data_IF_710704994665
#
_entry.id   IF_710704994665
#
_cell.length_a   1.000
_cell.length_b   1.000
_cell.length_c   1.000
_cell.angle_alpha   90.00
_cell.angle_beta   90.00
_cell.angle_gamma   90.00
#
_symmetry.space_group_name_H-M   'P 1'
#
loop_
_entity.id
_entity.type
_entity.pdbx_description
1 polymer ?
#
# COMPACT_ATOMS: atom_id res chain seq x y z
N UNK A 1 -20.76 -2.02 22.31
CA UNK A 1 -20.52 -0.72 21.67
C UNK A 1 -21.46 0.65 22.32
N UNK A 2 -21.03 1.49 23.31
CA UNK A 2 -21.90 2.54 23.51
C UNK A 2 -22.88 3.44 22.60
N UNK A 3 -23.97 3.96 22.84
CA UNK A 3 -24.42 4.37 21.84
C UNK A 3 -23.87 6.46 21.30
N UNK A 4 -22.58 6.34 22.09
CA UNK A 4 -21.78 6.86 21.85
C UNK A 4 -20.42 6.70 21.11
N UNK A 5 -20.04 5.71 20.66
CA UNK A 5 -18.96 5.54 20.27
C UNK A 5 -19.54 5.44 18.63
N UNK A 6 -17.73 5.94 17.78
CA UNK A 6 -18.14 5.92 16.00
C UNK A 6 -17.17 4.71 15.75
N UNK A 7 -17.50 4.38 14.67
CA UNK A 7 -17.12 2.64 14.24
C UNK A 7 -16.60 3.63 12.80
N UNK A 8 -15.45 4.21 12.51
CA UNK A 8 -14.87 4.73 10.99
C UNK A 8 -14.46 3.60 10.25
N UNK A 9 -14.78 3.22 9.00
CA UNK A 9 -14.08 2.16 7.88
C UNK A 9 -13.45 2.76 6.95
N UNK A 10 -12.09 2.98 6.80
CA UNK A 10 -10.97 3.70 5.89
C UNK A 10 -10.92 2.66 4.94
N UNK A 11 -11.27 3.49 3.35
CA UNK A 11 -11.22 2.20 2.84
C UNK A 11 -10.37 2.83 1.06
N UNK A 12 -9.73 1.92 0.46
CA UNK A 12 -9.80 2.12 -1.01
C UNK A 12 -10.00 0.97 -1.60
N UNK A 13 -11.12 1.35 -2.60
CA UNK A 13 -11.49 0.22 -3.82
C UNK A 13 -10.55 0.15 -4.97
N UNK A 14 -9.57 -0.60 -5.58
CA UNK A 14 -9.00 -0.24 -6.44
C UNK A 14 -9.77 0.09 -7.88
N UNK A 15 -9.17 1.11 -8.63
CA UNK A 15 -9.74 1.33 -9.78
C UNK A 15 -10.08 0.04 -10.87
N UNK A 16 -11.51 0.06 -11.78
CA UNK A 16 -12.25 -0.94 -12.06
C UNK A 16 -11.18 -1.92 -12.79
N UNK A 17 -10.17 -1.23 -13.63
CA UNK A 17 -9.47 -2.28 -14.68
C UNK A 17 -8.06 -2.42 -13.46
N UNK A 18 -7.95 -2.75 -12.27
CA UNK A 18 -6.63 -3.00 -12.05
C UNK A 18 -6.50 -4.30 -11.62
N UNK A 19 -5.30 -4.92 -11.68
CA UNK A 19 -4.67 -6.20 -11.81
C UNK A 19 -5.25 -7.02 -10.70
N UNK A 20 -5.60 -5.94 -9.87
CA UNK A 20 -6.10 -6.80 -8.28
C UNK A 20 -7.08 -7.77 -8.75
N UNK A 21 -8.37 -7.28 -9.15
CA UNK A 21 -9.41 -8.11 -9.79
C UNK A 21 -9.13 -9.42 -10.41
N UNK A 22 -8.22 -9.24 -11.13
CA UNK A 22 -7.78 -10.57 -12.15
C UNK A 22 -6.93 -11.41 -11.31
N UNK A 23 -6.00 -11.12 -10.76
CA UNK A 23 -6.04 -12.45 -9.19
C UNK A 23 -6.48 -12.47 -8.11
N UNK A 24 -7.27 -11.87 -7.72
CA UNK A 24 -8.26 -11.80 -6.61
C UNK A 24 -9.57 -12.32 -6.91
N UNK A 25 -10.16 -12.56 -7.95
CA UNK A 25 -11.55 -12.60 -8.37
C UNK A 25 -12.63 -12.54 -7.75
N UNK A 26 -12.69 -11.29 -6.97
CA UNK A 26 -12.91 -10.61 -5.49
C UNK A 26 -14.03 -9.55 -6.02
N UNK A 27 -15.31 -9.40 -5.56
CA UNK A 27 -16.49 -8.52 -5.69
C UNK A 27 -16.14 -7.11 -4.30
N UNK A 28 -15.63 -6.51 -3.52
CA UNK A 28 -15.10 -5.48 -3.08
C UNK A 28 -16.44 -4.99 -2.64
N UNK A 29 -17.38 -4.12 -3.61
CA UNK A 29 -18.85 -3.62 -3.07
C UNK A 29 -19.68 -4.53 -2.37
N UNK A 30 -19.77 -6.13 -2.81
CA UNK A 30 -20.66 -6.97 -2.48
C UNK A 30 -20.15 -6.98 -1.21
N UNK A 31 -18.99 -7.53 -1.02
CA UNK A 31 -18.03 -7.69 0.64
C UNK A 31 -18.38 -6.61 1.96
N UNK A 32 -18.10 -4.93 0.93
CA UNK A 32 -18.29 -4.01 1.40
C UNK A 32 -19.97 -4.10 2.28
N UNK A 33 -20.63 -4.27 1.67
CA UNK A 33 -22.15 -4.46 1.90
C UNK A 33 -22.27 -5.66 2.98
N UNK A 34 -21.68 -6.53 3.15
CA UNK A 34 -21.80 -7.92 3.82
C UNK A 34 -21.04 -7.14 5.21
N UNK A 35 -20.50 -6.46 4.95
CA UNK A 35 -19.61 -5.73 6.44
C UNK A 35 -20.80 -4.84 6.91
N UNK A 36 -21.28 -3.80 5.95
CA UNK A 36 -22.18 -2.94 6.81
C UNK A 36 -23.46 -3.81 7.01
N UNK A 37 -24.03 -4.62 6.70
CA UNK A 37 -24.70 -5.35 7.51
C UNK A 37 -24.21 -5.77 8.49
N UNK A 38 -23.18 -6.61 8.88
CA UNK A 38 -23.00 -6.91 9.92
C UNK A 38 -22.42 -6.12 11.25
N UNK A 39 -21.74 -4.74 11.23
CA UNK A 39 -21.10 -3.70 11.61
C UNK A 39 -22.59 -2.87 11.99
N UNK A 40 -23.14 -2.70 11.19
CA UNK A 40 -24.31 -1.95 11.34
C UNK A 40 -25.50 -2.25 12.43
N UNK A 41 -24.96 -3.59 12.73
CA UNK A 41 -25.84 -4.09 14.03
C UNK A 41 -25.85 -4.17 15.30
N UNK A 42 -23.91 -4.08 15.42
CA UNK A 42 -23.64 -3.59 16.27
C UNK A 42 -23.17 -2.15 16.87
N UNK A 43 -23.26 -1.40 15.74
CA UNK A 43 -22.90 0.39 16.23
C UNK A 43 -23.69 0.76 15.32
N UNK A 44 -24.31 1.74 15.60
CA UNK A 44 -25.59 2.94 14.59
C UNK A 44 -24.36 3.98 13.87
N UNK A 45 -23.62 4.35 14.47
CA UNK A 45 -22.94 5.62 14.36
C UNK A 45 -21.43 4.66 13.74
N UNK A 46 -21.90 3.81 12.65
CA UNK A 46 -20.82 3.77 11.29
C UNK A 46 -21.15 5.01 10.21
N UNK A 47 -19.61 5.05 9.83
CA UNK A 47 -18.84 6.19 9.02
C UNK A 47 -18.21 5.06 8.29
N UNK A 48 -18.40 5.36 6.28
CA UNK A 48 -17.34 4.90 5.58
C UNK A 48 -16.45 6.39 4.74
N UNK A 49 -15.00 6.09 4.69
CA UNK A 49 -14.29 7.58 4.41
C UNK A 49 -13.46 6.72 3.60
N UNK A 50 -12.92 7.26 2.28
CA UNK A 50 -11.62 7.01 1.47
C UNK A 50 -12.13 6.77 0.02
N UNK A 51 -10.90 6.37 -0.75
CA UNK A 51 -10.72 6.35 -2.23
C UNK A 51 -12.17 4.97 -2.66
N UNK A 52 -13.35 5.25 -3.20
CA UNK A 52 -13.93 4.06 -3.43
C UNK A 52 -13.54 4.40 -5.03
N UNK A 53 -13.25 5.10 -5.81
CA UNK A 53 -12.59 5.48 -7.46
C UNK A 53 -14.37 5.00 -8.42
N UNK A 54 -15.30 5.41 -7.65
CA UNK A 54 -16.28 5.18 -7.89
C UNK A 54 -16.93 7.14 -8.41
N UNK A 55 -17.14 7.23 -9.32
CA UNK A 55 -17.96 8.38 -9.88
C UNK A 55 -19.65 8.76 -10.07
N UNK A 56 -20.56 9.15 -9.18
CA UNK A 56 -21.76 9.07 -8.71
C UNK A 56 -22.21 10.01 -9.23
N UNK A 57 -21.66 11.30 -9.93
CA UNK A 57 -22.68 12.70 -10.17
C UNK A 57 -23.59 13.08 -8.99
N UNK A 58 -24.49 13.45 -9.41
CA UNK A 58 -25.66 13.91 -8.57
C UNK A 58 -26.54 12.64 -8.20
N UNK A 59 -26.66 11.44 -8.97
CA UNK A 59 -27.35 10.49 -8.78
C UNK A 59 -27.60 10.39 -7.41
N UNK A 60 -29.17 10.10 -6.92
CA UNK A 60 -29.61 9.80 -5.88
C UNK A 60 -29.28 8.60 -5.70
N UNK A 61 -28.57 8.21 -4.17
CA UNK A 61 -28.18 6.83 -3.43
C UNK A 61 -29.25 6.87 -2.07
N UNK A 62 -30.78 7.19 -2.74
CA UNK A 62 -31.70 6.44 -2.23
C UNK A 62 -32.40 6.33 -2.95
N UNK A 63 -33.59 5.60 -2.62
CA UNK A 63 -34.83 5.32 -2.91
C UNK A 63 -35.86 6.39 -3.04
N UNK A 64 -35.98 6.93 -4.47
CA UNK A 64 -37.01 7.76 -4.32
C UNK A 64 -38.63 7.53 -4.17
N UNK A 65 -39.54 7.94 -3.25
CA UNK A 65 -40.71 7.81 -3.14
C UNK A 65 -41.03 6.16 -2.42
N UNK A 66 -40.42 5.86 -1.32
CA UNK A 66 -40.13 4.57 -0.53
C UNK A 66 -41.53 4.71 -0.15
N UNK A 67 -42.43 5.40 -0.34
CA UNK A 67 -43.33 5.58 0.99
C UNK A 67 -44.72 4.67 0.79
N UNK A 68 -44.67 3.03 0.84
CA UNK A 68 -46.10 2.48 0.52
C UNK A 68 -47.25 3.12 1.52
N UNK A 69 -48.17 2.62 0.36
CA UNK A 69 -49.55 3.19 0.85
C UNK A 69 -49.69 2.10 2.83
N UNK A 70 -50.85 2.65 3.41
CA UNK A 70 -51.17 2.55 5.03
C UNK A 70 -51.49 1.20 4.72
N UNK A 71 -52.60 0.84 3.39
CA UNK A 71 -53.47 -0.47 3.52
C UNK A 71 -52.32 -1.63 2.89
N UNK A 72 -51.37 -1.17 2.33
CA UNK A 72 -50.29 -2.30 2.19
C UNK A 72 -49.56 -2.70 3.83
N UNK A 73 -48.91 -1.52 4.33
CA UNK A 73 -48.40 -1.60 5.30
C UNK A 73 -49.33 -2.17 6.55
N UNK A 74 -50.33 -2.17 6.86
CA UNK A 74 -51.32 -3.25 7.57
C UNK A 74 -51.39 -4.41 7.21
N UNK A 75 -51.39 -4.85 5.88
CA UNK A 75 -51.23 -6.32 5.63
C UNK A 75 -49.93 -6.94 5.05
N UNK A 76 -48.84 -6.50 5.30
CA UNK A 76 -47.29 -6.40 5.73
C UNK A 76 -47.00 -6.56 6.77
N UNK A 77 -47.26 -5.96 7.79
CA UNK A 77 -46.55 -5.15 8.50
C UNK A 77 -46.21 -6.23 9.68
N UNK A 78 -47.18 -7.32 9.86
CA UNK A 78 -47.01 -8.65 10.73
C UNK A 78 -46.10 -9.88 9.90
N UNK A 79 -45.74 -9.46 8.57
CA UNK A 79 -44.44 -10.33 7.63
C UNK A 79 -43.22 -9.70 7.87
N UNK A 80 -42.64 -8.25 8.04
CA UNK A 80 -41.65 -7.89 7.69
C UNK A 80 -41.74 -6.35 7.99
N UNK A 81 -40.91 -6.01 8.81
CA UNK A 81 -40.39 -4.67 9.32
C UNK A 81 -39.79 -3.83 7.81
N UNK A 82 -40.97 -3.30 7.27
CA UNK A 82 -40.80 -2.14 6.72
C UNK A 82 -40.43 -0.83 6.71
N UNK A 83 -38.69 -0.42 6.28
CA UNK A 83 -38.73 1.23 6.55
C UNK A 83 -38.19 1.80 5.70
N UNK A 84 -39.50 3.01 5.46
CA UNK A 84 -39.26 3.67 4.13
C UNK A 84 -37.91 4.16 4.10
N UNK A 85 -37.80 4.28 3.02
CA UNK A 85 -35.79 5.28 2.68
C UNK A 85 -36.22 6.73 2.76
N UNK A 86 -34.80 7.44 3.38
CA UNK A 86 -35.31 8.54 4.09
C UNK A 86 -34.73 9.56 2.53
N UNK A 87 -35.94 10.30 2.11
CA UNK A 87 -35.30 11.33 1.15
C UNK A 87 -34.28 12.64 1.55
N UNK A 88 -33.60 12.65 1.05
CA UNK A 88 -32.41 13.84 1.52
C UNK A 88 -31.92 14.79 0.14
N UNK A 89 -31.44 15.98 0.58
CA UNK A 89 -31.33 17.20 -0.27
C UNK A 89 -29.84 16.59 -1.37
N UNK A 90 -30.48 16.98 -2.65
CA UNK A 90 -29.79 16.87 -3.58
C UNK A 90 -27.92 16.63 -3.23
N UNK A 91 -27.64 16.37 -3.90
CA UNK A 91 -25.70 16.96 -3.83
C UNK A 91 -25.67 17.78 -4.25
N UNK A 92 -24.48 18.86 -3.68
CA UNK A 92 -23.71 19.66 -4.94
C UNK A 92 -21.94 19.14 -5.00
N UNK A 93 -22.27 17.94 -5.90
CA UNK A 93 -21.32 17.30 -6.43
C UNK A 93 -20.73 18.09 -8.01
N UNK A 94 -19.32 18.77 -8.07
CA UNK A 94 -18.57 19.23 -9.33
C UNK A 94 -18.37 17.89 -10.11
N UNK A 95 -18.15 16.78 -9.57
CA UNK A 95 -17.88 15.97 -10.64
C UNK A 95 -19.38 15.63 -11.16
N UNK A 96 -20.12 15.53 -12.33
CA UNK A 96 -20.92 15.62 -13.53
C UNK A 96 -20.74 14.08 -14.31
N UNK A 97 -19.59 13.61 -14.10
CA UNK A 97 -19.51 12.28 -14.59
C UNK A 97 -19.72 10.98 -13.69
N UNK A 98 -20.41 9.67 -14.24
CA UNK A 98 -20.71 8.83 -13.90
C UNK A 98 -19.55 7.31 -14.18
N UNK A 99 -19.51 6.21 -13.60
CA UNK A 99 -19.34 5.18 -13.75
C UNK A 99 -19.38 3.90 -13.37
N UNK A 100 -19.02 2.97 -13.74
CA UNK A 100 -19.50 1.61 -13.15
C UNK A 100 -19.99 1.58 -12.22
N UNK A 101 -18.23 1.84 -11.05
CA UNK A 101 -18.75 1.62 -9.69
C UNK A 101 -19.61 2.85 -8.89
N UNK A 102 -19.62 4.28 -9.54
CA UNK A 102 -20.63 5.02 -9.51
C UNK A 102 -21.56 4.17 -8.90
N UNK A 103 -22.45 3.36 -10.00
CA UNK A 103 -23.73 2.60 -9.86
C UNK A 103 -23.61 1.47 -8.91
N UNK A 104 -22.53 1.21 -8.44
CA UNK A 104 -22.27 0.11 -7.99
C UNK A 104 -22.20 0.39 -6.29
N UNK A 105 -21.49 1.56 -6.37
CA UNK A 105 -21.93 2.67 -5.19
C UNK A 105 -23.20 2.98 -4.59
N UNK A 106 -23.84 3.66 -5.35
CA UNK A 106 -25.28 3.99 -5.54
C UNK A 106 -26.24 2.89 -5.03
N UNK A 107 -25.95 1.91 -5.69
CA UNK A 107 -26.53 0.56 -5.16
C UNK A 107 -26.44 0.39 -3.93
N UNK A 108 -25.16 0.16 -3.50
CA UNK A 108 -24.91 0.14 -2.11
C UNK A 108 -25.36 0.90 -1.14
N UNK A 109 -25.40 1.94 -1.69
CA UNK A 109 -26.06 3.52 -0.16
C UNK A 109 -27.66 2.94 -0.45
N UNK A 110 -27.95 2.48 -1.32
CA UNK A 110 -29.76 2.45 -1.22
C UNK A 110 -30.29 0.96 -0.26
N UNK A 111 -28.84 -0.05 -0.03
CA UNK A 111 -29.63 -1.24 0.09
C UNK A 111 -29.08 -1.49 1.73
N UNK A 112 -27.99 -0.39 1.56
CA UNK A 112 -27.35 -0.33 3.26
C UNK A 112 -28.06 0.48 4.09
N UNK A 113 -28.69 1.69 3.23
CA UNK A 113 -29.28 2.71 3.72
C UNK A 113 -28.21 4.04 4.37
N UNK A 114 -26.96 3.70 3.61
CA UNK A 114 -26.11 4.57 3.86
C UNK A 114 -25.87 5.81 2.92
N UNK A 115 -26.04 6.78 3.25
CA UNK A 115 -25.96 8.28 2.09
C UNK A 115 -24.20 8.68 2.52
N UNK A 116 -23.73 9.19 0.81
CA UNK A 116 -22.97 10.24 0.58
C UNK A 116 -23.23 11.48 1.03
N UNK A 117 -21.98 11.77 2.08
CA UNK A 117 -21.99 12.83 2.65
C UNK A 117 -21.69 14.25 1.66
N UNK A 118 -20.27 13.66 0.72
CA UNK A 118 -19.96 14.60 0.21
C UNK A 118 -20.95 15.87 -0.84
N UNK A 119 -20.97 17.13 -0.44
CA UNK A 119 -21.85 17.60 -1.62
C UNK A 119 -23.39 18.21 -0.46
N UNK A 120 -23.80 17.70 0.57
CA UNK A 120 -24.16 17.62 1.36
C UNK A 120 -24.40 18.54 3.02
N UNK A 121 -22.55 18.65 3.16
CA UNK A 121 -22.64 19.08 4.74
C UNK A 121 -22.89 20.83 4.41
N UNK A 122 -23.48 21.29 5.23
CA UNK A 122 -24.07 22.56 5.05
C UNK A 122 -23.28 23.95 4.55
N UNK A 123 -21.97 23.81 5.33
CA UNK A 123 -20.47 24.56 5.12
C UNK A 123 -20.47 24.87 4.21
N UNK A 124 -20.41 23.70 2.57
CA UNK A 124 -20.30 23.26 1.39
C UNK A 124 -19.33 23.16 0.64
N UNK A 125 -18.19 22.99 2.18
CA UNK A 125 -16.69 23.14 1.82
C UNK A 125 -16.40 21.72 1.77
N UNK A 126 -16.84 20.42 1.57
CA UNK A 126 -16.92 19.43 0.60
C UNK A 126 -17.34 19.16 -1.00
N UNK A 127 -18.06 20.39 -1.48
CA UNK A 127 -18.24 20.27 -2.78
C UNK A 127 -17.33 21.09 -4.13
N UNK A 128 -16.13 19.97 -3.83
CA UNK A 128 -15.13 20.44 -4.75
C UNK A 128 -14.50 19.05 -4.82
N UNK A 129 -13.61 19.02 -5.86
CA UNK A 129 -12.92 17.63 -6.50
C UNK A 129 -11.21 16.96 -5.33
N UNK A 130 -11.89 15.77 -5.12
CA UNK A 130 -10.77 14.77 -4.47
C UNK A 130 -10.16 14.48 -5.23
N UNK A 131 -9.95 14.66 -6.24
CA UNK A 131 -9.28 14.20 -7.04
C UNK A 131 -8.74 14.62 -8.62
N UNK A 132 -7.58 14.63 -9.24
CA UNK A 132 -6.94 15.54 -10.12
C UNK A 132 -6.01 14.78 -11.04
N UNK A 133 -6.14 14.51 -12.14
CA UNK A 133 -5.16 14.06 -12.89
C UNK A 133 -5.24 14.24 -14.20
N UNK A 134 -3.99 13.90 -14.95
CA UNK A 134 -4.09 14.21 -16.89
C UNK A 134 -5.52 14.10 -17.47
N UNK A 135 -6.11 13.05 -17.30
CA UNK A 135 -7.08 13.12 -17.80
C UNK A 135 -8.52 13.82 -17.34
N UNK A 136 -8.27 14.56 -16.16
CA UNK A 136 -9.61 15.32 -15.52
C UNK A 136 -9.55 15.32 -14.04
N UNK A 137 -10.90 15.96 -13.67
CA UNK A 137 -11.18 15.53 -12.41
C UNK A 137 -12.22 14.85 -11.92
N UNK A 138 -11.89 14.46 -10.33
CA UNK A 138 -13.39 13.44 -10.27
C UNK A 138 -13.74 13.63 -8.43
N UNK A 139 -14.98 13.33 -7.76
CA UNK A 139 -14.62 13.26 -6.75
C UNK A 139 -14.58 11.53 -7.16
N UNK A 140 -14.09 10.97 -6.44
CA UNK A 140 -13.87 9.90 -5.84
C UNK A 140 -13.32 8.82 -4.31
N UNK A 141 -13.41 10.18 -3.67
CA UNK A 141 -13.26 10.07 -2.10
C UNK A 141 -14.18 10.41 -1.29
N UNK A 142 -14.54 9.36 -0.86
CA UNK A 142 -16.16 10.19 0.17
C UNK A 142 -16.18 9.88 1.35
N UNK A 143 -17.19 10.34 2.07
CA UNK A 143 -17.68 9.98 3.33
C UNK A 143 -18.85 9.69 3.12
N UNK A 144 -19.23 8.40 3.90
CA UNK A 144 -20.65 7.83 4.07
C UNK A 144 -21.06 7.57 5.14
N UNK A 145 -22.62 7.95 5.47
CA UNK A 145 -22.96 7.80 6.78
C UNK A 145 -24.39 7.17 6.81
N UNK A 146 -25.32 6.77 7.53
CA UNK A 146 -26.25 6.85 7.75
C UNK A 146 -27.15 8.02 8.28
N UNK A 147 -28.34 8.66 7.75
CA UNK A 147 -28.99 9.66 7.72
C UNK A 147 -28.62 10.24 9.57
N UNK A 148 -29.22 9.31 10.57
CA UNK A 148 -29.04 9.92 11.98
C UNK A 148 -28.08 10.35 12.41
N UNK A 149 -26.57 9.59 11.37
CA UNK A 149 -25.44 10.50 11.93
C UNK A 149 -24.85 11.13 11.52
N UNK A 150 -25.48 12.14 10.01
CA UNK A 150 -24.98 13.44 9.05
C UNK A 150 -25.15 14.43 10.52
N UNK A 151 -25.84 14.36 11.20
CA UNK A 151 -25.99 15.95 12.18
C UNK A 151 -24.37 15.66 13.22
N UNK A 152 -23.78 14.41 13.49
CA UNK A 152 -22.67 14.36 14.22
C UNK A 152 -21.56 14.71 13.28
N UNK A 153 -21.32 15.03 12.36
CA UNK A 153 -20.35 15.55 11.17
C UNK A 153 -19.96 16.99 11.30
N UNK A 154 -19.56 17.56 11.85
CA UNK A 154 -19.48 18.94 11.99
C UNK A 154 -18.81 19.66 11.42
N UNK A 155 -17.89 18.97 10.63
CA UNK A 155 -17.07 20.07 9.52
C UNK A 155 -17.00 18.67 8.18
N UNK A 156 -16.95 19.20 7.55
CA UNK A 156 -16.72 18.23 6.04
C UNK A 156 -16.07 18.86 5.03
N UNK A 157 -14.46 19.28 4.94
CA UNK A 157 -13.83 20.01 3.69
C UNK A 157 -12.85 19.09 3.02
N UNK A 158 -12.94 19.30 1.93
CA UNK A 158 -12.26 19.22 0.71
C UNK A 158 -11.24 20.01 0.27
N UNK A 159 -9.84 19.56 1.10
CA UNK A 159 -8.75 20.77 1.10
C UNK A 159 -7.85 20.75 -0.16
N UNK A 160 -7.21 21.25 -0.10
CA UNK A 160 -6.55 22.12 -1.09
C UNK A 160 -5.36 20.53 -2.29
N UNK A 161 -5.36 20.95 -3.55
CA UNK A 161 -4.53 19.98 -4.03
C UNK A 161 -2.57 19.90 -2.84
N UNK A 162 -1.98 19.38 -3.16
CA UNK A 162 -0.30 19.46 -2.39
C UNK A 162 0.60 18.89 -3.86
N UNK A 163 1.73 18.96 -3.41
CA UNK A 163 2.63 18.49 -4.70
C UNK A 163 3.15 16.60 -4.22
N UNK A 164 2.69 16.46 -3.48
CA UNK A 164 2.31 14.88 -2.79
C UNK A 164 1.86 14.02 -3.58
N UNK A 165 0.48 14.44 -3.79
CA UNK A 165 -0.50 13.38 -4.36
C UNK A 165 -1.27 13.80 -5.44
N UNK A 166 -1.86 13.56 -6.36
CA UNK A 166 -2.89 13.46 -7.25
C UNK A 166 -4.86 13.84 -6.79
N UNK A 167 -4.36 13.51 -5.22
CA UNK A 167 -5.96 13.29 -4.42
C UNK A 167 -5.60 14.77 -3.81
N UNK A 168 -6.74 15.08 -3.58
CA UNK A 168 -6.77 16.21 -2.36
C UNK A 168 -7.44 15.68 -0.90
N UNK A 169 -6.65 16.11 0.15
CA UNK A 169 -7.26 15.12 1.54
C UNK A 169 -8.87 15.93 1.83
N UNK A 170 -9.10 14.62 2.34
CA UNK A 170 -10.68 15.22 3.09
C UNK A 170 -10.40 15.10 4.16
N UNK A 171 -10.87 16.12 4.87
CA UNK A 171 -10.92 16.71 6.86
C UNK A 171 -12.50 16.61 6.92
N UNK A 172 -12.44 15.99 8.16
CA UNK A 172 -13.85 15.49 8.73
C UNK A 172 -14.10 15.67 10.50
N UNK A 173 -14.53 16.62 10.97
CA UNK A 173 -14.51 16.50 12.35
C UNK A 173 -15.85 16.38 13.00
N UNK A 174 -15.89 15.13 14.00
CA UNK A 174 -16.59 15.04 14.20
C UNK A 174 -17.34 15.52 15.38
N UNK A 175 -18.63 15.19 15.81
CA UNK A 175 -19.23 15.89 17.49
C UNK A 175 -18.62 14.94 18.63
N UNK A 176 -18.17 15.45 19.67
CA UNK A 176 -18.49 13.70 20.40
C UNK A 176 -19.04 14.19 21.71
N UNK A 177 -19.54 13.42 22.82
CA UNK A 177 -20.41 13.76 23.96
C UNK A 177 -18.84 13.82 25.00
N UNK A 178 -17.52 13.91 24.66
CA UNK A 178 -16.86 13.62 25.56
C UNK A 178 -16.04 15.15 25.82
N UNK A 179 -16.60 15.56 27.43
CA UNK A 179 -15.98 17.16 27.97
C UNK A 179 -14.37 16.76 28.24
N UNK A 180 -13.63 16.95 27.56
CA UNK A 180 -12.13 17.12 27.92
C UNK A 180 -12.45 18.23 29.09
N UNK A 181 -11.86 17.50 30.12
CA UNK A 181 -11.32 17.91 31.43
C UNK A 181 -9.80 18.30 31.13
N UNK A 182 -9.18 19.44 30.36
CA UNK A 182 -7.95 19.90 29.90
C UNK A 182 -7.56 19.94 31.33
N UNK A 183 -7.09 18.97 32.39
CA UNK A 183 -5.64 18.83 33.24
C UNK A 183 -4.55 18.99 32.07
N UNK A 184 -3.94 20.63 32.06
CA UNK A 184 -3.09 20.43 30.96
C UNK A 184 -2.08 18.83 30.50
N UNK A 185 -1.87 18.61 29.59
CA UNK A 185 -1.18 17.48 29.06
C UNK A 185 0.19 17.94 28.50
N UNK A 186 0.96 17.74 30.08
CA UNK A 186 2.26 18.00 30.08
C UNK A 186 2.51 16.60 29.66
N UNK A 187 3.41 17.08 28.27
CA UNK A 187 4.12 16.34 27.79
C UNK A 187 4.36 15.27 28.57
N UNK A 188 4.26 13.72 28.37
CA UNK A 188 4.43 12.25 28.57
C UNK A 188 3.68 11.10 28.11
N UNK A 189 3.01 11.23 27.40
CA UNK A 189 2.47 10.14 27.02
C UNK A 189 3.05 8.65 25.90
N UNK A 190 4.75 9.27 25.59
CA UNK A 190 5.59 8.34 25.24
C UNK A 190 7.01 7.78 25.92
N UNK A 191 6.30 7.72 27.27
CA UNK A 191 7.07 6.60 27.60
C UNK A 191 6.57 5.02 27.97
N UNK A 192 7.59 4.23 27.59
CA UNK A 192 7.87 3.24 27.47
C UNK A 192 7.94 1.99 26.66
N UNK A 193 7.32 1.82 25.26
CA UNK A 193 7.61 0.74 24.51
C UNK A 193 8.73 1.70 23.60
N UNK A 194 9.63 0.21 23.34
CA UNK A 194 10.64 0.11 22.61
C UNK A 194 9.87 0.38 20.97
N UNK A 195 9.97 1.58 20.23
CA UNK A 195 9.41 1.53 19.16
C UNK A 195 9.88 0.54 18.21
N UNK A 196 9.28 -0.03 17.82
CA UNK A 196 9.78 -1.57 16.40
C UNK A 196 9.93 -0.25 15.47
N UNK A 197 10.75 -0.78 14.50
CA UNK A 197 11.52 -0.43 13.60
C UNK A 197 11.48 -1.25 12.85
N UNK A 198 10.52 -0.89 11.30
CA UNK A 198 10.13 -1.61 10.39
C UNK A 198 10.68 -0.83 8.77
N UNK A 199 11.15 -1.42 8.13
CA UNK A 199 12.07 -0.94 6.98
C UNK A 199 11.42 -2.03 5.81
N UNK A 200 10.89 -1.81 5.09
CA UNK A 200 10.41 -2.40 3.30
C UNK A 200 11.89 -2.46 2.89
N UNK A 201 11.98 -3.85 2.16
CA UNK A 201 12.77 -4.34 1.63
C UNK A 201 12.64 -5.39 0.40
N UNK A 202 12.73 -4.82 -1.37
CA UNK A 202 11.97 -5.32 -1.80
C UNK A 202 12.57 -7.05 -2.16
N UNK A 203 14.21 -7.36 -1.84
CA UNK A 203 14.45 -8.61 -1.85
C UNK A 203 13.37 -9.63 -1.08
N UNK A 204 13.05 -9.24 0.23
CA UNK A 204 12.24 -10.52 0.61
C UNK A 204 10.67 -9.59 0.58
N UNK A 205 10.34 -9.17 -0.18
CA UNK A 205 8.53 -9.11 -1.10
C UNK A 205 8.11 -10.57 -1.09
N UNK A 206 8.62 -11.74 -2.19
CA UNK A 206 8.25 -12.74 -2.48
C UNK A 206 8.17 -13.43 -1.18
N UNK A 207 8.82 -13.97 -0.28
CA UNK A 207 9.22 -14.30 0.75
C UNK A 207 8.23 -14.22 1.79
N UNK A 208 7.86 -12.56 2.27
CA UNK A 208 6.96 -12.27 2.78
C UNK A 208 5.61 -12.75 2.30
N UNK A 209 5.52 -12.49 1.10
CA UNK A 209 4.56 -12.77 0.55
C UNK A 209 3.97 -14.41 0.32
N UNK A 210 4.27 -15.01 0.51
CA UNK A 210 4.37 -16.40 0.73
C UNK A 210 4.10 -16.98 2.44
N UNK A 211 5.05 -15.86 3.27
CA UNK A 211 4.60 -16.09 4.41
C UNK A 211 2.99 -15.81 4.96
N UNK A 212 2.91 -14.63 4.63
CA UNK A 212 1.71 -13.82 4.69
C UNK A 212 0.35 -15.09 4.07
N UNK A 213 0.91 -15.53 3.20
CA UNK A 213 -0.42 -16.82 2.57
C UNK A 213 -0.60 -17.97 3.62
N UNK A 214 1.16 -18.22 4.05
CA UNK A 214 0.70 -19.57 4.41
C UNK A 214 -0.34 -19.33 5.76
N UNK A 215 0.30 -17.94 6.16
CA UNK A 215 -0.43 -17.61 7.49
C UNK A 215 -1.83 -17.08 7.62
N UNK A 216 -2.27 -16.96 6.67
CA UNK A 216 -3.80 -16.45 5.81
C UNK A 216 -4.73 -16.54 7.12
N UNK A 217 -5.16 -17.71 7.02
CA UNK A 217 -6.19 -18.28 8.02
C UNK A 217 -5.79 -17.83 9.17
N UNK A 218 -4.28 -17.87 10.28
CA UNK A 218 -4.18 -18.00 11.28
C UNK A 218 -4.87 -15.86 11.48
N UNK A 219 -4.08 -15.08 10.59
CA UNK A 219 -4.77 -13.87 10.45
C UNK A 219 -5.99 -13.68 10.30
N UNK A 220 -6.66 -14.31 9.92
CA UNK A 220 -8.32 -13.94 9.24
C UNK A 220 -8.80 -14.31 10.57
N UNK A 221 -8.62 -15.59 11.68
CA UNK A 221 -9.02 -15.77 12.66
C UNK A 221 -9.17 -15.02 14.13
N UNK A 222 -8.01 -14.31 13.87
CA UNK A 222 -8.06 -13.09 14.87
C UNK A 222 -8.82 -12.08 14.76
N UNK A 223 -9.50 -11.75 13.80
CA UNK A 223 -10.91 -11.13 13.11
C UNK A 223 -11.93 -11.65 13.32
N UNK A 224 -12.31 -12.92 13.15
CA UNK A 224 -13.17 -13.67 13.02
C UNK A 224 -14.33 -14.11 14.27
N UNK A 225 -13.77 -13.38 15.25
CA UNK A 225 -14.34 -13.80 16.79
C UNK A 225 -14.29 -12.38 17.21
N UNK A 226 -14.12 -11.39 16.74
CA UNK A 226 -14.00 -10.06 17.35
C UNK A 226 -15.11 -9.61 18.16
N UNK A 227 -14.50 -9.52 19.19
CA UNK A 227 -15.69 -8.96 20.30
C UNK A 227 -15.58 -7.17 19.73
N UNK A 228 -16.27 -6.73 18.99
CA UNK A 228 -16.52 -5.36 18.58
C UNK A 228 -17.57 -4.41 19.41
N UNK A 229 -18.41 -5.54 20.58
CA UNK A 229 -18.73 -4.98 21.46
C UNK A 229 -18.29 -3.97 22.91
N UNK A 230 -17.09 -4.12 22.73
CA UNK A 230 -16.54 -3.05 23.96
C UNK A 230 -14.73 -2.83 23.35
N UNK A 231 -14.23 -1.66 23.84
CA UNK A 231 -13.21 -0.84 23.69
C UNK A 231 -12.30 -2.35 23.93
N UNK A 232 -12.07 -2.48 25.48
CA UNK A 232 -11.03 -3.74 25.32
C UNK A 232 -11.33 -4.68 24.27
N UNK A 233 -12.36 -5.11 23.90
CA UNK A 233 -12.55 -6.36 22.55
C UNK A 233 -12.01 -6.27 21.67
N UNK A 234 -12.06 -4.51 21.01
CA UNK A 234 -11.41 -4.36 19.76
C UNK A 234 -10.05 -4.08 19.62
N UNK A 235 -9.57 -3.73 21.15
CA UNK A 235 -7.87 -3.63 21.42
C UNK A 235 -7.48 -4.73 21.98
N UNK A 236 -8.09 -6.09 21.99
CA UNK A 236 -7.59 -7.33 22.00
C UNK A 236 -7.05 -7.59 20.61
N UNK A 237 -8.52 -7.52 20.04
CA UNK A 237 -8.23 -7.69 18.34
C UNK A 237 -7.31 -7.48 17.85
N UNK A 238 -7.38 -5.87 17.41
CA UNK A 238 -6.17 -5.05 17.43
C UNK A 238 -4.59 -5.50 17.65
N UNK A 239 -4.29 -5.97 18.87
CA UNK A 239 -3.22 -6.15 19.48
C UNK A 239 -2.95 -7.62 19.08
N UNK A 240 -3.72 -8.63 18.98
CA UNK A 240 -3.56 -10.23 18.70
C UNK A 240 -3.32 -9.80 16.91
N UNK A 241 -3.85 -9.14 16.08
CA UNK A 241 -3.30 -8.92 14.56
C UNK A 241 -2.12 -8.27 14.65
N UNK A 242 -2.34 -7.44 15.09
CA UNK A 242 -0.92 -6.67 15.21
C UNK A 242 0.24 -7.56 15.28
N UNK A 243 0.47 -8.23 16.59
CA UNK A 243 1.62 -9.47 17.32
C UNK A 243 1.53 -10.44 15.88
N UNK A 244 0.39 -11.14 15.19
CA UNK A 244 0.37 -12.16 14.77
C UNK A 244 0.57 -11.59 12.85
N UNK A 245 0.42 -10.44 12.89
CA UNK A 245 1.31 -9.83 11.51
C UNK A 245 2.73 -9.66 11.37
N UNK A 246 3.13 -9.17 13.07
CA UNK A 246 4.48 -8.83 13.19
C UNK A 246 5.06 -10.05 13.08
N UNK A 247 4.42 -11.14 14.09
CA UNK A 247 5.14 -12.45 13.98
C UNK A 247 5.65 -12.51 12.27
N UNK A 248 4.74 -13.10 11.76
CA UNK A 248 4.63 -13.10 10.22
C UNK A 248 5.83 -12.16 9.28
N UNK A 249 5.72 -10.86 9.59
CA UNK A 249 6.59 -9.21 8.80
C UNK A 249 7.67 -9.79 9.42
N UNK A 250 8.19 -9.26 10.58
CA UNK A 250 9.33 -8.67 11.69
C UNK A 250 11.05 -9.67 11.01
N UNK A 251 10.61 -10.71 10.82
CA UNK A 251 11.65 -11.50 10.41
C UNK A 251 12.23 -10.98 9.00
N UNK A 252 11.63 -10.30 8.23
CA UNK A 252 11.89 -9.58 6.99
C UNK A 252 12.14 -7.96 6.80
N UNK A 253 11.15 -6.89 7.72
CA UNK A 253 11.47 -6.05 8.03
C UNK A 253 11.76 -5.29 9.21
N UNK A 254 11.88 -6.20 10.19
CA UNK A 254 11.89 -5.76 11.37
C UNK A 254 13.18 -5.34 11.43
N UNK A 255 13.87 -4.19 12.14
CA UNK A 255 15.63 -3.90 12.33
C UNK A 255 15.80 -3.22 13.66
N UNK A 256 17.22 -4.18 14.49
CA UNK A 256 17.24 -3.78 15.42
C UNK A 256 16.95 -2.53 15.92
N UNK A 257 16.86 -1.90 16.88
CA UNK A 257 16.91 -0.56 17.19
C UNK A 257 18.35 -0.55 17.54
N UNK A 258 19.14 0.52 17.18
CA UNK A 258 20.70 1.07 16.59
C UNK A 258 20.83 1.42 18.40
N UNK A 259 21.47 0.60 19.12
CA UNK A 259 21.58 1.19 20.35
C UNK A 259 22.30 2.60 20.37
N UNK A 260 21.29 3.39 20.40
CA UNK A 260 22.24 5.13 20.44
C UNK A 260 23.68 5.23 21.22
N UNK A 261 24.94 4.55 20.56
CA UNK A 261 25.94 5.09 21.18
C UNK A 261 25.81 6.78 21.33
N UNK A 262 25.56 7.21 23.11
CA UNK A 262 25.72 8.57 23.23
C UNK A 262 26.49 9.10 22.52
N UNK A 263 26.25 9.56 21.46
CA UNK A 263 27.12 10.96 20.76
C UNK A 263 26.73 12.47 22.08
N UNK A 264 27.91 12.34 22.06
CA UNK A 264 28.14 13.46 22.55
C UNK A 264 27.81 14.93 22.37
N UNK A 265 26.78 15.33 22.34
CA UNK A 265 26.25 17.24 21.46
C UNK A 265 27.34 17.54 21.62
N UNK A 266 28.00 17.75 20.45
CA UNK A 266 28.75 19.22 20.11
C UNK A 266 28.10 19.86 19.36
N UNK A 267 27.20 20.88 19.84
CA UNK A 267 26.49 21.86 19.71
C UNK A 267 27.29 22.59 18.75
N UNK A 268 26.99 22.58 17.63
CA UNK A 268 27.30 23.12 16.25
C UNK A 268 28.00 22.24 14.99
N UNK A 269 26.89 21.69 14.47
CA UNK A 269 26.59 21.46 12.91
C UNK A 269 24.93 21.89 12.82
N UNK A 270 24.45 23.20 12.61
CA UNK A 270 23.81 23.40 11.92
C UNK A 270 23.94 22.62 10.36
N UNK A 271 23.20 21.92 10.02
CA UNK A 271 22.93 20.92 8.84
C UNK A 271 22.32 21.64 8.19
N UNK A 272 23.03 22.33 7.73
CA UNK A 272 23.06 23.18 6.32
C UNK A 272 22.40 21.80 5.39
N UNK A 273 20.76 22.38 5.23
CA UNK A 273 19.79 21.76 4.20
C UNK A 273 20.33 21.67 2.58
N UNK A 274 21.62 20.93 2.65
CA UNK A 274 22.22 20.41 0.98
C UNK A 274 21.05 20.01 0.39
N UNK A 275 20.70 20.41 -0.66
CA UNK A 275 19.90 19.51 -1.53
C UNK A 275 20.50 18.34 -2.05
N UNK A 276 19.62 17.30 -2.57
CA UNK A 276 20.60 16.09 -3.01
C UNK A 276 21.44 16.92 -4.18
N UNK A 277 22.47 16.20 -4.38
CA UNK A 277 23.81 16.86 -5.42
C UNK A 277 22.91 16.71 -6.74
N UNK A 278 22.26 15.61 -7.15
CA UNK A 278 21.44 16.10 -8.34
C UNK A 278 20.57 16.79 -8.64
N UNK A 279 20.22 17.59 -7.19
CA UNK A 279 18.86 18.36 -7.32
C UNK A 279 19.59 19.92 -8.06
N UNK A 280 19.67 20.09 -8.90
CA UNK A 280 20.38 21.03 -9.51
C UNK A 280 19.27 22.43 -9.19
N UNK A 281 19.92 23.68 -10.23
CA UNK A 281 19.07 24.81 -9.97
C UNK A 281 17.73 24.64 -11.11
N UNK A 282 17.78 24.05 -12.27
CA UNK A 282 16.91 23.91 -13.65
C UNK A 282 15.47 23.26 -12.64
N UNK A 283 16.04 22.16 -11.61
CA UNK A 283 15.21 21.36 -11.56
C UNK A 283 14.30 22.17 -9.81
N UNK A 284 14.78 23.15 -9.22
CA UNK A 284 14.59 23.97 -8.50
C UNK A 284 13.50 24.96 -9.20
N UNK A 285 13.76 25.81 -10.43
CA UNK A 285 13.09 26.28 -11.35
C UNK A 285 11.76 25.75 -11.95
N UNK A 286 11.68 23.98 -12.03
CA UNK A 286 10.59 23.74 -12.70
C UNK A 286 9.73 23.13 -11.34
N UNK A 287 9.90 22.54 -10.24
CA UNK A 287 9.31 22.52 -9.05
C UNK A 287 8.97 24.05 -8.73
N UNK A 288 9.65 25.11 -8.24
CA UNK A 288 8.65 26.61 -8.17
C UNK A 288 7.46 27.04 -8.98
N UNK A 289 7.84 26.11 -10.47
CA UNK A 289 6.62 26.54 -11.48
C UNK A 289 5.37 25.83 -11.24
N UNK A 290 5.73 24.61 -11.09
CA UNK A 290 5.05 24.07 -10.31
C UNK A 290 3.84 24.31 -9.51
N UNK A 291 4.82 24.39 -8.01
CA UNK A 291 3.80 24.80 -7.20
C UNK A 291 3.24 26.23 -7.04
N UNK A 292 3.65 27.16 -8.20
CA UNK A 292 3.01 28.59 -8.50
C UNK A 292 1.75 28.15 -9.28
N UNK A 293 1.76 27.04 -10.36
CA UNK A 293 0.13 26.87 -10.91
C UNK A 293 -0.57 26.32 -9.72
N UNK A 294 0.53 25.13 -9.26
CA UNK A 294 -0.85 24.09 -8.34
C UNK A 294 -1.77 25.21 -7.70
N UNK A 295 -0.85 26.57 -6.94
CA UNK A 295 -1.19 27.23 -6.24
C UNK A 295 -2.65 28.00 -7.12
N UNK A 296 -1.92 28.42 -8.22
CA UNK A 296 -3.45 28.95 -8.97
C UNK A 296 -4.59 28.34 -9.42
N UNK A 297 -4.14 26.69 -9.61
CA UNK A 297 -5.41 25.60 -9.58
C UNK A 297 -6.07 25.85 -8.13
N UNK A 298 -5.54 25.86 -7.46
CA UNK A 298 -6.60 25.20 -5.89
C UNK A 298 -7.22 26.80 -5.76
N UNK A 299 -7.15 27.72 -6.74
CA UNK A 299 -7.93 28.97 -6.25
C UNK A 299 -8.83 29.10 -7.22
N UNK A 300 -8.90 28.20 -7.92
CA UNK A 300 -10.41 27.97 -9.13
C UNK A 300 -10.29 27.18 -10.11
N UNK A 301 -9.48 26.29 -10.35
CA UNK A 301 -9.73 24.80 -10.49
C UNK A 301 -10.52 24.83 -12.01
N UNK A 302 -10.26 25.64 -12.70
CA UNK A 302 -10.58 26.32 -13.96
C UNK A 302 -9.49 25.30 -15.10
N UNK A 303 -10.42 24.98 -16.29
CA UNK A 303 -9.47 23.90 -17.29
C UNK A 303 -8.03 24.65 -17.44
N UNK A 304 -8.27 25.98 -18.38
CA UNK A 304 -6.84 26.39 -18.15
C UNK A 304 -5.90 25.90 -17.22
N UNK A 305 -6.05 26.54 -15.89
CA UNK A 305 -5.62 26.29 -14.54
C UNK A 305 -5.15 24.67 -14.61
N UNK A 306 -6.05 23.54 -14.63
CA UNK A 306 -5.65 22.31 -14.68
C UNK A 306 -4.96 21.72 -15.88
N UNK A 307 -4.52 22.59 -17.13
CA UNK A 307 -4.10 21.96 -18.18
C UNK A 307 -2.06 22.49 -17.59
N UNK A 308 -2.45 23.25 -17.21
CA UNK A 308 -1.08 24.47 -16.87
C UNK A 308 -0.18 23.76 -15.56
N UNK A 309 -1.36 23.05 -14.47
CA UNK A 309 -0.92 22.70 -13.66
C UNK A 309 -0.24 21.46 -13.90
N UNK A 310 -0.70 20.50 -15.27
CA UNK A 310 -0.47 19.40 -15.31
C UNK A 310 1.01 18.99 -16.62
N UNK A 311 1.13 20.17 -17.51
CA UNK A 311 2.28 20.48 -18.12
C UNK A 311 3.01 21.16 -17.40
N UNK A 312 3.14 21.72 -15.93
CA UNK A 312 4.23 22.07 -15.46
C UNK A 312 4.86 21.10 -14.28
N UNK A 313 3.60 19.66 -14.11
CA UNK A 313 3.70 19.04 -12.99
C UNK A 313 4.70 17.98 -13.67
N UNK A 314 4.21 17.49 -14.87
CA UNK A 314 5.30 16.65 -16.10
C UNK A 314 6.13 17.16 -16.40
N UNK A 315 6.22 18.78 -16.24
CA UNK A 315 7.77 18.89 -17.06
C UNK A 315 8.53 18.91 -15.97
N UNK A 316 8.66 18.89 -14.51
CA UNK A 316 9.21 19.16 -13.47
C UNK A 316 9.80 17.87 -12.95
N UNK A 317 8.42 16.57 -13.13
CA UNK A 317 8.84 14.87 -13.12
C UNK A 317 9.76 14.23 -14.05
N UNK A 318 9.14 14.79 -15.16
CA UNK A 318 10.37 14.13 -16.23
C UNK A 318 11.58 14.64 -16.29
N UNK A 319 11.93 15.58 -15.89
CA UNK A 319 13.19 16.08 -15.28
C UNK A 319 13.97 15.53 -14.22
N UNK A 320 12.93 15.45 -12.66
CA UNK A 320 13.01 14.89 -11.98
C UNK A 320 14.31 13.50 -12.17
N UNK A 321 13.47 12.69 -12.45
CA UNK A 321 13.40 11.57 -13.26
C UNK A 321 15.16 11.20 -13.85
N UNK A 322 15.00 12.26 -14.73
CA UNK A 322 16.28 12.55 -15.62
C UNK A 322 17.29 12.50 -14.72
N UNK A 323 17.16 13.52 -13.56
CA UNK A 323 18.51 13.78 -12.85
C UNK A 323 18.93 12.57 -12.02
N UNK A 324 17.78 11.74 -11.48
CA UNK A 324 17.47 10.48 -10.53
C UNK A 324 18.43 9.19 -10.94
N UNK A 325 17.82 9.52 -12.48
CA UNK A 325 18.86 8.07 -13.14
C UNK A 325 20.54 8.36 -13.87
N UNK A 326 20.66 9.75 -14.23
CA UNK A 326 21.82 10.32 -14.67
C UNK A 326 22.98 9.80 -13.39
N UNK A 327 22.15 10.52 -11.81
CA UNK A 327 23.00 10.46 -10.97
C UNK A 327 22.88 8.89 -10.52
N UNK A 328 22.68 8.29 -10.40
CA UNK A 328 22.47 6.69 -10.65
C UNK A 328 23.75 5.94 -10.81
N UNK A 329 23.30 6.18 -12.30
CA UNK A 329 24.34 5.73 -13.52
C UNK A 329 25.89 6.03 -13.35
N UNK A 330 25.99 7.93 -12.86
CA UNK A 330 27.24 7.83 -12.72
C UNK A 330 27.60 7.32 -11.15
N UNK A 331 27.03 7.36 -10.24
CA UNK A 331 27.60 6.50 -8.97
C UNK A 331 27.95 4.77 -9.31
N UNK A 332 27.07 4.28 -9.90
CA UNK A 332 27.55 3.45 -10.75
C UNK A 332 29.22 2.93 -11.90
N UNK A 333 29.12 4.15 -12.13
CA UNK A 333 30.89 4.12 -12.92
C UNK A 333 31.83 4.25 -11.96
N UNK A 334 31.27 5.29 -11.30
CA UNK A 334 32.44 5.31 -9.96
C UNK A 334 32.48 4.38 -9.15
N UNK A 335 31.37 3.58 -8.67
CA UNK A 335 31.86 2.26 -8.27
C UNK A 335 32.90 1.17 -9.31
N UNK A 336 32.47 1.41 -10.45
CA UNK A 336 33.37 0.18 -11.59
C UNK A 336 34.84 0.78 -11.50
N UNK A 337 34.95 2.09 -11.54
CA UNK A 337 36.70 3.10 -11.66
C UNK A 337 36.74 2.27 -10.25
N UNK A 338 36.07 2.48 -9.09
CA UNK A 338 36.94 1.92 -7.88
C UNK A 338 37.12 0.84 -7.85
N UNK A 339 36.33 -0.25 -8.69
CA UNK A 339 36.63 -1.15 -8.47
C UNK A 339 38.01 -1.34 -9.44
N UNK A 340 37.94 -1.22 -10.61
CA UNK A 340 39.23 -1.58 -10.87
C UNK A 340 40.42 -0.73 -10.79
N UNK A 341 40.35 0.90 -10.18
CA UNK A 341 41.42 1.44 -9.67
C UNK A 341 41.88 1.35 -8.02
N UNK A 342 40.82 1.03 -7.33
CA UNK A 342 41.33 0.60 -5.97
C UNK A 342 40.38 -0.55 -5.15
N UNK A 343 40.50 -1.74 -5.90
CA UNK A 343 39.36 -3.06 -5.10
C UNK A 343 39.06 -2.73 -3.40
N UNK A 344 40.56 -2.90 -3.23
CA UNK A 344 40.37 -2.25 -1.31
C UNK A 344 39.46 -1.61 -0.63
N UNK A 345 39.48 -0.27 -1.62
CA UNK A 345 38.40 0.71 -1.36
C UNK A 345 36.97 0.46 -1.91
N UNK A 346 36.92 -0.48 -2.67
CA UNK A 346 35.34 -0.75 -3.45
C UNK A 346 35.14 -1.55 -2.57
N UNK A 347 35.72 -2.48 -2.07
CA UNK A 347 34.96 -3.91 -1.41
C UNK A 347 34.73 -3.29 -0.19
N UNK A 348 35.67 -2.35 0.95
CA UNK A 348 35.30 -1.68 1.97
C UNK A 348 33.75 -0.88 1.77
N UNK A 349 33.45 -0.56 0.74
CA UNK A 349 32.10 0.34 0.43
C UNK A 349 31.21 -0.77 0.71
N UNK A 350 31.02 -1.90 0.55
CA UNK A 350 30.03 -3.26 0.47
C UNK A 350 30.72 -4.38 2.07
N UNK A 351 31.61 -3.82 2.47
CA UNK A 351 32.14 -4.87 4.10
C UNK A 351 31.26 -3.86 5.14
N UNK A 352 30.12 -3.70 5.16
CA UNK A 352 28.98 -4.18 5.94
C UNK A 352 28.72 -5.58 6.54
N UNK A 353 30.05 -5.39 7.69
CA UNK A 353 29.77 -6.49 8.17
C UNK A 353 28.51 -7.07 9.06
N UNK A 354 27.94 -7.63 7.73
CA UNK A 354 26.69 -8.91 8.20
C UNK A 354 27.76 -9.74 8.90
N UNK A 355 27.94 -10.04 10.31
CA UNK A 355 28.36 -11.15 11.29
C UNK A 355 26.98 -11.98 11.29
N UNK A 356 26.69 -12.13 10.08
CA UNK A 356 25.69 -13.83 10.31
C UNK A 356 26.65 -15.17 11.01
N UNK A 357 25.99 -14.55 12.31
CA UNK A 357 26.78 -15.68 13.50
C UNK A 357 25.86 -16.76 12.23
N UNK A 358 27.16 -17.36 11.50
CA UNK A 358 27.06 -18.79 11.15
C UNK A 358 27.29 -19.87 12.68
N UNK A 359 25.38 -20.26 12.86
CA UNK A 359 25.33 -20.34 13.97
C UNK A 359 26.00 -22.46 13.67
N UNK A 360 26.95 -23.07 12.68
CA UNK A 360 27.39 -24.06 12.40
C UNK A 360 28.75 -23.76 12.60
N UNK A 361 28.79 -24.99 14.32
CA UNK A 361 30.13 -25.11 14.47
C UNK A 361 31.24 -25.94 13.90
N UNK A 362 32.00 -25.27 13.17
CA UNK A 362 33.17 -25.82 12.79
C UNK A 362 32.75 -27.44 12.70
N UNK A 363 33.13 -27.92 13.96
CA UNK A 363 33.09 -29.19 14.39
C UNK A 363 32.01 -29.80 13.93
N UNK A 364 30.84 -29.46 14.19
CA UNK A 364 29.78 -29.90 13.24
C UNK A 364 29.60 -30.01 11.79
N UNK A 365 30.44 -28.94 11.11
CA UNK A 365 30.22 -28.66 9.53
C UNK A 365 31.17 -29.70 9.33
N UNK A 366 32.57 -30.10 9.84
CA UNK A 366 33.28 -31.15 9.96
C UNK A 366 33.05 -32.46 9.89
N UNK A 367 31.57 -32.60 10.92
CA UNK A 367 31.69 -34.15 11.11
C UNK A 367 30.54 -34.29 10.19
N UNK A 368 29.52 -33.65 9.73
CA UNK A 368 28.69 -33.68 8.58
C UNK A 368 30.03 -34.38 6.98
N UNK A 369 30.58 -33.47 6.75
CA UNK A 369 31.58 -33.74 5.96
C UNK A 369 32.16 -35.10 5.85
N UNK A 370 33.16 -35.57 7.11
CA UNK A 370 33.38 -36.70 7.20
C UNK A 370 32.31 -37.72 6.85
N UNK A 371 31.18 -37.63 7.75
CA UNK A 371 30.30 -38.88 7.49
C UNK A 371 29.75 -38.51 5.83
N UNK A 372 29.33 -37.99 5.50
CA UNK A 372 29.26 -37.78 3.87
C UNK A 372 30.18 -38.57 2.90
N UNK A 373 31.42 -38.10 3.35
CA UNK A 373 32.98 -39.22 2.70
C UNK A 373 32.99 -40.54 3.22
N UNK A 374 32.41 -40.55 4.38
CA UNK A 374 32.56 -41.97 5.26
C UNK A 374 31.73 -42.52 4.81
N UNK A 375 30.67 -42.36 4.52
CA UNK A 375 29.17 -43.33 3.92
C UNK A 375 29.37 -43.43 2.66
N UNK A 376 30.31 -42.88 1.47
CA UNK A 376 30.60 -43.34 0.28
C UNK A 376 31.13 -44.06 -0.11
N UNK A 377 30.81 -45.83 -0.48
CA UNK A 377 31.22 -46.96 -0.83
C UNK A 377 32.71 -46.57 -1.43
N UNK A 378 33.93 -47.19 -0.42
CA UNK A 378 34.77 -47.64 -0.18
C UNK A 378 35.06 -47.73 -2.28
N UNK A 379 35.59 -46.97 -3.00
CA UNK A 379 36.74 -47.04 -4.09
C UNK A 379 37.30 -46.18 -3.11
N UNK A 380 38.36 -47.27 -3.09
CA UNK A 380 40.10 -46.92 -2.51
C UNK A 380 40.89 -46.08 -3.87
N UNK A 381 40.64 -44.90 -4.21
CA UNK A 381 41.24 -44.26 -4.46
C UNK A 381 41.39 -42.80 -4.21
N UNK A 382 43.28 -43.00 -3.67
CA UNK A 382 43.83 -41.88 -2.84
C UNK A 382 43.72 -40.93 -4.25
N UNK A 383 43.20 -39.48 -3.82
CA UNK A 383 43.56 -38.63 -4.68
C UNK A 383 45.12 -38.83 -5.11
N UNK A 384 44.84 -38.78 -6.80
CA UNK A 384 46.35 -38.50 -7.03
C UNK A 384 46.47 -37.10 -7.12
N UNK A 385 47.92 -36.68 -7.28
CA UNK A 385 48.25 -35.50 -7.24
C UNK A 385 47.87 -34.77 -7.83
N UNK A 386 46.83 -33.48 -7.54
CA UNK A 386 46.35 -32.91 -8.53
C UNK A 386 47.52 -32.54 -9.24
N UNK A 387 47.27 -33.27 -10.66
CA UNK A 387 48.61 -32.39 -11.71
C UNK A 387 47.78 -31.48 -12.57
N UNK A 388 48.66 -30.18 -12.35
CA UNK A 388 47.69 -29.17 -12.19
C UNK A 388 47.94 -29.10 -14.20
N UNK A 389 47.96 -30.09 -14.56
CA UNK A 389 48.34 -30.04 -16.72
C UNK A 389 47.06 -31.20 -16.76
N UNK A 390 45.93 -31.06 -16.18
CA UNK A 390 44.98 -31.91 -17.18
C UNK A 390 44.02 -31.22 -17.95
N UNK A 391 44.47 -31.42 -18.81
CA UNK A 391 44.06 -30.93 -20.48
C UNK A 391 43.11 -31.79 -20.51
N UNK A 392 41.35 -31.47 -20.87
CA UNK A 392 40.62 -32.47 -20.60
C UNK A 392 40.49 -31.97 -22.21
N UNK A 393 40.72 -33.21 -23.78
CA UNK A 393 41.07 -33.22 -24.58
C UNK A 393 39.14 -33.16 -25.41
N UNK A 394 38.70 -33.33 -24.51
CA UNK A 394 37.66 -33.28 -24.43
C UNK A 394 36.58 -32.02 -24.73
N UNK A 395 37.12 -31.15 -23.80
CA UNK A 395 36.60 -29.31 -23.67
C UNK A 395 37.76 -28.70 -25.00
N UNK A 396 38.59 -29.23 -25.54
CA UNK A 396 39.04 -28.42 -26.55
C UNK A 396 38.91 -28.89 -28.27
N UNK A 397 37.63 -30.18 -28.34
CA UNK A 397 37.09 -31.15 -29.12
C UNK A 397 36.29 -29.53 -29.77
N UNK A 398 36.25 -30.00 -31.41
CA UNK A 398 34.96 -28.87 -31.74
C UNK A 398 33.80 -29.13 -32.09
N UNK A 399 32.41 -28.75 -31.17
CA UNK A 399 31.74 -28.97 -30.93
C UNK A 399 30.80 -29.40 -32.13
N UNK A 400 29.99 -30.73 -32.38
CA UNK A 400 29.37 -31.34 -33.07
C UNK A 400 28.39 -31.14 -32.80
N UNK A 401 27.51 -31.48 -34.09
CA UNK A 401 25.77 -31.23 -34.45
C UNK A 401 25.02 -32.39 -33.16
N UNK A 402 25.66 -32.99 -33.29
CA UNK A 402 25.00 -34.45 -32.69
C UNK A 402 25.21 -34.04 -31.06
N UNK A 403 26.21 -33.26 -30.58
CA UNK A 403 26.21 -32.97 -29.05
C UNK A 403 24.74 -31.69 -29.08
N UNK A 404 24.75 -30.91 -30.04
CA UNK A 404 24.04 -30.15 -30.03
C UNK A 404 22.46 -30.19 -29.96
N UNK A 405 22.40 -31.47 -30.52
CA UNK A 405 20.58 -32.25 -30.57
C UNK A 405 20.97 -33.06 -29.53
N UNK A 406 21.86 -33.60 -28.91
CA UNK A 406 21.41 -34.34 -27.54
C UNK A 406 20.91 -33.00 -26.35
N UNK A 407 21.95 -31.97 -26.63
CA UNK A 407 21.34 -31.10 -25.59
C UNK A 407 20.14 -30.19 -25.30
N UNK A 408 19.73 -29.98 -26.62
CA UNK A 408 18.33 -29.46 -27.04
C UNK A 408 17.31 -30.55 -26.39
N UNK A 409 17.54 -31.85 -26.51
CA UNK A 409 16.23 -32.74 -26.27
C UNK A 409 16.70 -32.73 -24.98
N UNK A 410 17.53 -32.98 -24.05
CA UNK A 410 18.08 -32.81 -22.42
C UNK A 410 17.06 -31.15 -22.00
N UNK A 411 17.09 -30.00 -22.72
CA UNK A 411 15.76 -29.23 -22.51
C UNK A 411 14.53 -29.23 -22.28
N UNK A 412 14.39 -28.71 -20.70
CA UNK A 412 13.18 -28.57 -20.35
C UNK A 412 12.09 -27.53 -20.81
N UNK A 413 10.68 -28.69 -21.24
CA UNK A 413 9.52 -27.93 -22.07
C UNK A 413 9.29 -26.69 -20.94
N UNK A 414 8.80 -26.04 -21.50
CA UNK A 414 8.25 -24.51 -21.27
C UNK A 414 8.94 -23.52 -20.22
N UNK A 415 10.50 -23.79 -20.65
CA UNK A 415 11.02 -22.86 -20.26
C UNK A 415 11.44 -21.51 -21.18
N UNK A 416 11.52 -20.55 -21.10
CA UNK A 416 11.70 -18.86 -22.23
C UNK A 416 13.56 -19.33 -22.69
N UNK A 417 13.36 -19.05 -23.97
CA UNK A 417 14.77 -19.13 -24.53
C UNK A 417 15.86 -18.05 -23.66
N UNK A 418 17.13 -18.39 -23.44
CA UNK A 418 18.09 -18.16 -23.59
C UNK A 418 18.82 -17.26 -24.43
N UNK A 419 19.71 -16.37 -24.54
CA UNK A 419 20.19 -15.39 -25.74
C UNK A 419 20.39 -16.06 -26.98
N UNK A 420 20.40 -17.31 -26.89
CA UNK A 420 20.54 -18.23 -28.05
C UNK A 420 19.00 -18.56 -28.99
N UNK A 421 18.21 -18.00 -27.96
CA UNK A 421 16.48 -18.26 -28.81
C UNK A 421 15.90 -19.37 -28.88
N UNK A 422 16.51 -20.41 -28.71
CA UNK A 422 16.21 -21.77 -28.85
C UNK A 422 15.75 -22.50 -27.97
N UNK A 423 14.47 -23.11 -28.12
CA UNK A 423 13.22 -23.44 -27.41
C UNK A 423 12.59 -24.37 -27.67
N UNK A 424 12.10 -25.75 -26.92
CA UNK A 424 11.72 -26.99 -27.30
C UNK A 424 10.08 -26.69 -27.12
N UNK A 425 9.44 -26.41 -28.02
CA UNK A 425 7.86 -26.65 -28.44
C UNK A 425 7.38 -28.22 -28.89
N UNK A 426 6.28 -28.42 -28.33
CA UNK A 426 5.65 -29.53 -28.53
C UNK A 426 5.56 -29.98 -30.04
N UNK A 427 5.27 -30.49 -30.97
CA UNK A 427 4.97 -30.85 -32.27
C UNK A 427 3.90 -31.59 -32.27
#
# INVERSE_FOLDING_TARGET
MCESDYLIANLYIPPQNSSFYRIHNCDLFYELESQMIHYSAECPNIFVIGDLNARTANINDYVQNDKLHDSILDRVGDLFTYVADEALSCRNNPDAGTNDYGTKLLNLCKSSGLRIINGRHPDGLSNDFTYSGPRGMSVIDYLLAKPINIEKVLKFITSNFTTYSDHAPIHVQFKTDFTMQCNDINSNLMDGEESQFFKWNKEFRDLCYNALLVNADDLSSTIANMDIASQDGMDLCINNFTQCLTNVTAPFFKQMPKVKAKLKRNSQNQRVNTDKPWFDQKCKELYANYCKKLHTFNGKKTFNSHIDLNSAKKAYKKYECKLKRSYKRQEGYMLCKLKKDNPRKFYSLFRKKNQRKCDLNITDFFEYFKELVSSAPNSNKRPEVINNECVFDELDADITADEIIKAINELKMDKSHGPDWITKLLS
#
